data_IF_290303285329
#
_entry.id   IF_290303285329
#
_cell.length_a   1.000
_cell.length_b   1.000
_cell.length_c   1.000
_cell.angle_alpha   90.00
_cell.angle_beta   90.00
_cell.angle_gamma   90.00
#
_symmetry.space_group_name_H-M   'P 1'
#
loop_
_entity.id
_entity.type
_entity.pdbx_description
1 polymer ?
#
# COMPACT_ATOMS: atom_id res chain seq x y z
N UNK A 1 -6.87 -14.34 3.76
CA UNK A 1 -7.28 -15.46 2.88
C UNK A 1 -7.80 -14.20 1.24
N UNK A 2 -7.56 -14.30 0.51
CA UNK A 2 -7.62 -13.52 -0.76
C UNK A 2 -8.93 -13.38 -1.23
N UNK A 3 -9.62 -12.52 -1.31
CA UNK A 3 -11.04 -12.12 -1.80
C UNK A 3 -10.80 -11.27 -2.91
N UNK A 4 -10.21 -12.09 -4.46
CA UNK A 4 -10.19 -11.06 -5.51
C UNK A 4 -11.79 -10.75 -6.23
N UNK A 5 -12.86 -11.07 -5.72
CA UNK A 5 -14.18 -10.80 -6.44
C UNK A 5 -14.63 -9.43 -5.85
N UNK A 6 -13.87 -8.60 -4.73
CA UNK A 6 -14.37 -7.99 -3.98
C UNK A 6 -14.10 -6.37 -4.50
N UNK A 7 -13.58 -6.16 -5.00
CA UNK A 7 -12.81 -5.30 -5.59
C UNK A 7 -12.70 -4.88 -7.55
N UNK A 8 -12.82 -3.13 -7.62
CA UNK A 8 -12.14 -2.52 -9.00
C UNK A 8 -13.60 -3.45 -9.77
N UNK A 9 -12.94 -3.52 -11.09
CA UNK A 9 -13.96 -4.34 -11.96
C UNK A 9 -15.23 -5.60 -11.76
N UNK A 10 -14.49 -6.38 -10.72
CA UNK A 10 -15.26 -7.26 -9.72
C UNK A 10 -16.29 -7.00 -9.18
N UNK A 11 -16.26 -5.51 -8.38
CA UNK A 11 -16.70 -4.79 -7.27
C UNK A 11 -18.96 -5.48 -7.38
N UNK A 12 -19.17 -5.07 -8.66
CA UNK A 12 -20.45 -5.34 -9.04
C UNK A 12 -20.83 -7.04 -9.77
N UNK A 13 -19.69 -7.79 -9.99
CA UNK A 13 -20.24 -8.98 -10.31
C UNK A 13 -20.09 -9.68 -9.16
N UNK A 14 -21.58 -11.15 -9.00
CA UNK A 14 -21.62 -11.62 -8.03
C UNK A 14 -21.86 -10.93 -6.52
N UNK A 15 -22.72 -9.93 -6.71
CA UNK A 15 -22.52 -8.81 -5.42
C UNK A 15 -23.62 -9.57 -4.73
N UNK A 16 -25.01 -10.04 -5.14
CA UNK A 16 -26.36 -11.14 -4.55
C UNK A 16 -25.90 -11.98 -3.64
N UNK A 17 -24.52 -12.47 -4.13
CA UNK A 17 -23.97 -14.02 -3.98
C UNK A 17 -22.30 -14.36 -3.86
N UNK A 18 -22.08 -13.48 -3.08
CA UNK A 18 -20.65 -13.72 -2.93
C UNK A 18 -19.75 -14.23 -2.44
N UNK A 19 -20.23 -16.06 -2.80
CA UNK A 19 -19.46 -17.03 -2.14
C UNK A 19 -19.82 -17.90 -3.36
N UNK A 20 -20.49 -17.58 -4.95
CA UNK A 20 -20.84 -18.15 -5.77
C UNK A 20 -19.13 -17.79 -6.74
N UNK A 21 -18.82 -16.72 -5.95
CA UNK A 21 -17.17 -16.53 -6.46
C UNK A 21 -16.59 -17.32 -6.13
N UNK A 22 -15.83 -18.13 -7.11
CA UNK A 22 -14.84 -19.25 -6.54
C UNK A 22 -12.91 -18.50 -5.78
N UNK A 23 -13.28 -17.16 -6.32
CA UNK A 23 -11.92 -16.53 -5.85
C UNK A 23 -12.46 -15.76 -4.24
N UNK A 24 -13.71 -15.86 -3.88
CA UNK A 24 -13.89 -15.55 -2.64
C UNK A 24 -13.68 -16.87 -1.40
N UNK A 25 -13.83 -18.20 -2.02
CA UNK A 25 -14.16 -19.26 -1.09
C UNK A 25 -13.06 -19.21 -0.46
N UNK A 26 -11.57 -18.58 -0.19
CA UNK A 26 -10.72 -18.88 0.96
C UNK A 26 -10.50 -18.38 1.85
N UNK A 27 -11.45 -17.40 2.00
CA UNK A 27 -12.59 -16.91 3.31
C UNK A 27 -13.11 -18.61 4.56
N UNK A 28 -13.70 -19.16 3.26
CA UNK A 28 -14.71 -20.37 3.98
C UNK A 28 -13.33 -21.74 4.22
N UNK A 29 -12.06 -21.68 3.45
CA UNK A 29 -10.93 -22.64 3.78
C UNK A 29 -10.51 -22.11 5.05
N UNK A 30 -10.24 -20.63 5.22
CA UNK A 30 -9.39 -19.96 6.20
C UNK A 30 -10.05 -20.11 7.72
N UNK A 31 -11.50 -20.56 7.73
CA UNK A 31 -12.59 -20.87 8.95
C UNK A 31 -12.81 -22.30 9.26
N UNK A 32 -12.85 -22.63 8.19
CA UNK A 32 -12.21 -24.71 8.29
C UNK A 32 -10.90 -25.25 8.71
N UNK A 33 -10.17 -24.57 8.68
CA UNK A 33 -9.29 -24.79 8.72
C UNK A 33 -9.14 -24.28 10.71
N UNK A 34 -9.46 -23.21 10.96
CA UNK A 34 -9.29 -22.34 12.49
C UNK A 34 -10.99 -23.40 13.11
N UNK A 35 -11.88 -23.92 12.37
CA UNK A 35 -12.56 -25.05 12.83
C UNK A 35 -11.86 -26.15 13.57
N UNK A 36 -11.18 -26.56 12.37
CA UNK A 36 -10.27 -28.02 12.54
C UNK A 36 -8.89 -28.06 13.97
N UNK A 37 -7.87 -27.14 14.01
CA UNK A 37 -7.14 -26.59 14.42
C UNK A 37 -7.33 -26.10 16.08
N UNK A 38 -8.51 -25.30 15.92
CA UNK A 38 -9.00 -24.82 17.28
C UNK A 38 -7.80 -24.05 17.91
N UNK A 39 -7.44 -22.94 16.86
CA UNK A 39 -6.10 -22.39 18.22
C UNK A 39 -6.80 -21.11 19.03
N UNK A 40 -5.41 -20.79 19.99
CA UNK A 40 -5.97 -20.05 21.16
C UNK A 40 -6.06 -19.07 20.86
N UNK A 41 -5.64 -18.14 19.85
CA UNK A 41 -5.94 -16.89 18.84
C UNK A 41 -5.94 -16.99 17.31
N UNK A 42 -6.86 -15.98 16.69
CA UNK A 42 -7.27 -15.86 15.49
C UNK A 42 -6.61 -15.08 15.23
N UNK A 43 -5.48 -14.28 14.25
CA UNK A 43 -5.80 -13.27 13.33
C UNK A 43 -6.25 -13.43 11.97
N UNK A 44 -6.60 -12.44 11.45
CA UNK A 44 -7.33 -12.64 10.06
C UNK A 44 -7.05 -11.17 9.96
N UNK A 45 -6.25 -11.03 8.42
CA UNK A 45 -6.15 -9.66 7.71
C UNK A 45 -7.06 -9.63 6.52
N UNK A 46 -7.49 -8.65 5.86
CA UNK A 46 -7.69 -8.17 4.35
C UNK A 46 -7.93 -6.68 4.17
N UNK A 47 -8.48 -6.41 3.06
CA UNK A 47 -8.54 -5.43 2.48
C UNK A 47 -9.72 -4.73 2.93
N UNK A 48 -9.87 -3.74 2.95
CA UNK A 48 -10.90 -2.53 3.41
C UNK A 48 -11.83 -2.93 2.66
N UNK A 49 -12.27 -2.77 1.37
CA UNK A 49 -13.46 -3.23 0.37
C UNK A 49 -13.93 -4.71 0.95
N UNK A 50 -13.58 -5.47 1.49
CA UNK A 50 -14.37 -6.71 2.42
C UNK A 50 -15.53 -5.88 2.86
N UNK A 51 -15.51 -4.71 4.15
CA UNK A 51 -16.62 -3.84 4.77
C UNK A 51 -17.55 -2.71 3.64
N UNK A 52 -17.19 -2.67 2.09
CA UNK A 52 -17.77 -1.94 1.40
C UNK A 52 -18.69 -2.86 0.37
N UNK A 53 -18.03 -4.13 0.39
CA UNK A 53 -18.37 -4.94 -1.22
C UNK A 53 -19.98 -5.81 -0.23
N UNK A 54 -21.38 -5.96 -1.06
CA UNK A 54 -22.14 -6.60 -0.61
C UNK A 54 -22.86 -6.78 0.51
N UNK A 55 -22.87 -5.21 1.81
CA UNK A 55 -22.54 -4.85 2.82
C UNK A 55 -21.97 -6.03 3.87
N UNK A 56 -20.74 -5.88 3.30
CA UNK A 56 -19.85 -6.90 4.26
C UNK A 56 -20.20 -7.79 4.76
N UNK A 57 -20.76 -8.89 3.36
CA UNK A 57 -21.35 -10.26 3.63
C UNK A 57 -19.95 -11.03 4.38
N UNK A 58 -18.67 -10.73 3.36
CA UNK A 58 -17.74 -11.70 3.94
C UNK A 58 -17.20 -11.98 4.98
N UNK A 59 -17.24 -10.20 5.51
CA UNK A 59 -16.64 -9.84 6.70
C UNK A 59 -17.71 -10.33 7.83
N UNK A 60 -18.82 -10.20 7.52
CA UNK A 60 -19.72 -10.61 8.70
C UNK A 60 -19.84 -12.10 8.77
N UNK A 61 -19.74 -12.53 7.73
CA UNK A 61 -19.53 -14.29 7.47
C UNK A 61 -18.55 -14.65 8.39
N UNK A 62 -16.93 -13.89 8.24
CA UNK A 62 -15.88 -14.33 8.74
C UNK A 62 -16.05 -13.70 10.56
N UNK A 63 -16.66 -13.11 11.19
CA UNK A 63 -17.40 -12.99 12.23
C UNK A 63 -18.35 -13.80 13.09
N UNK A 64 -19.39 -14.02 12.21
CA UNK A 64 -20.55 -15.48 12.54
C UNK A 64 -19.82 -16.61 12.57
N UNK A 65 -18.45 -16.92 11.95
CA UNK A 65 -18.07 -18.25 12.33
C UNK A 65 -17.24 -18.44 13.35
N UNK A 66 -16.05 -17.24 13.38
CA UNK A 66 -15.79 -17.31 14.96
C UNK A 66 -16.70 -16.94 15.98
N UNK A 67 -17.50 -16.53 15.66
CA UNK A 67 -19.10 -16.16 17.09
C UNK A 67 -19.78 -17.79 17.47
N UNK A 68 -19.75 -18.69 16.09
CA UNK A 68 -20.41 -19.65 16.08
C UNK A 68 -19.72 -20.79 16.60
N UNK A 69 -18.07 -20.79 16.50
CA UNK A 69 -17.30 -21.98 16.94
C UNK A 69 -17.01 -21.03 18.92
N UNK A 70 -17.57 -20.22 19.15
CA UNK A 70 -17.27 -19.98 20.73
C UNK A 70 -15.80 -18.68 20.97
N UNK A 71 -15.47 -18.31 19.66
CA UNK A 71 -14.37 -17.42 19.80
C UNK A 71 -14.62 -15.76 20.40
N UNK A 72 -14.35 -15.57 21.52
CA UNK A 72 -14.23 -13.58 21.77
C UNK A 72 -13.81 -13.58 20.11
N UNK A 73 -14.60 -12.29 20.07
CA UNK A 73 -14.00 -11.63 18.78
C UNK A 73 -14.26 -10.26 18.30
N UNK A 74 -13.29 -9.95 17.94
CA UNK A 74 -13.48 -7.90 17.65
C UNK A 74 -12.90 -7.69 16.40
N UNK A 75 -12.95 -7.02 15.51
CA UNK A 75 -13.00 -6.19 14.34
C UNK A 75 -12.24 -4.68 14.43
N UNK A 76 -11.39 -4.75 13.83
CA UNK A 76 -10.30 -3.01 13.69
C UNK A 76 -9.73 -2.67 12.58
N UNK A 77 -10.50 -1.43 12.10
CA UNK A 77 -8.89 -0.85 10.95
C UNK A 77 -8.33 0.07 11.20
N UNK A 78 -7.04 -0.36 10.63
CA UNK A 78 -5.90 0.34 10.70
C UNK A 78 -5.25 0.43 9.54
N UNK A 79 -4.44 2.04 9.98
CA UNK A 79 -3.99 2.49 9.39
C UNK A 79 -2.64 2.57 9.10
N UNK A 80 -1.59 1.47 8.15
CA UNK A 80 -0.41 1.32 8.47
C UNK A 80 0.73 2.86 9.01
N UNK A 81 0.40 3.55 7.99
CA UNK A 81 1.19 5.03 8.06
C UNK A 81 1.01 5.34 9.58
N UNK A 82 -0.21 5.49 10.24
CA UNK A 82 -0.46 5.79 11.72
C UNK A 82 0.75 5.23 12.49
N UNK A 83 1.39 3.98 12.38
CA UNK A 83 2.28 2.97 12.54
C UNK A 83 4.05 3.53 12.37
N UNK A 84 4.18 4.35 11.43
CA UNK A 84 5.92 4.93 11.27
C UNK A 84 5.98 4.46 9.76
N UNK A 85 4.97 4.71 8.47
CA UNK A 85 5.44 4.02 7.27
C UNK A 85 4.45 5.17 6.49
N UNK A 86 5.59 5.17 5.65
CA UNK A 86 5.33 6.57 4.63
C UNK A 86 3.84 6.24 3.73
N UNK A 87 3.40 5.38 4.00
CA UNK A 87 2.76 4.52 3.55
C UNK A 87 0.96 4.81 3.79
N UNK A 88 -0.28 5.46 2.99
CA UNK A 88 -1.44 5.51 3.91
C UNK A 88 -1.77 3.88 3.16
N UNK A 89 -2.36 3.25 3.82
CA UNK A 89 -2.80 1.86 3.73
C UNK A 89 -3.92 0.90 4.94
N UNK A 90 -4.75 1.15 4.48
CA UNK A 90 -5.69 0.93 5.44
C UNK A 90 -5.88 -0.80 5.59
N UNK A 91 -6.08 -1.61 6.46
CA UNK A 91 -6.38 -3.08 6.16
C UNK A 91 -7.71 -3.05 7.59
N UNK A 92 -8.03 -4.11 7.56
CA UNK A 92 -9.31 -4.81 8.35
C UNK A 92 -8.43 -6.29 8.94
N UNK A 93 -8.57 -6.04 10.46
CA UNK A 93 -8.34 -6.83 11.09
C UNK A 93 -8.85 -7.75 12.01
N UNK A 94 -9.47 -9.18 11.81
CA UNK A 94 -10.48 -9.62 12.84
C UNK A 94 -9.34 -10.65 13.72
N UNK A 95 -9.69 -10.49 15.04
CA UNK A 95 -8.95 -11.18 16.09
C UNK A 95 -10.47 -12.07 16.38
N UNK A 96 -9.41 -13.12 16.99
CA UNK A 96 -10.27 -13.91 18.01
C UNK A 96 -9.65 -14.83 18.85
N UNK A 97 -10.26 -15.04 20.03
CA UNK A 97 -9.80 -16.07 21.02
C UNK A 97 -10.33 -16.43 21.63
N UNK A 98 -10.16 -17.69 22.15
CA UNK A 98 -11.04 -18.77 23.18
C UNK A 98 -11.77 -17.48 24.17
N UNK A 99 -12.59 -18.53 24.37
CA UNK A 99 -13.51 -17.92 26.08
C UNK A 99 -11.93 -17.73 27.22
N UNK A 100 -11.69 -18.61 27.59
CA UNK A 100 -10.61 -18.54 28.53
C UNK A 100 -9.20 -17.30 28.61
N UNK A 101 -9.08 -16.83 26.98
CA UNK A 101 -7.89 -15.94 27.00
C UNK A 101 -8.01 -14.67 26.47
N UNK A 102 -7.14 -13.84 27.25
CA UNK A 102 -7.94 -12.40 27.02
C UNK A 102 -7.61 -11.64 25.45
N UNK A 103 -9.08 -11.13 25.15
CA UNK A 103 -8.96 -10.69 23.68
C UNK A 103 -7.75 -9.33 23.82
N UNK A 104 -7.12 -9.45 22.63
CA UNK A 104 -6.18 -8.80 22.89
C UNK A 104 -6.64 -7.45 21.93
N UNK A 105 -5.78 -5.69 23.06
CA UNK A 105 -6.56 -4.98 22.03
C UNK A 105 -5.55 -4.61 20.98
N UNK A 106 -6.53 -3.40 19.88
CA UNK A 106 -5.77 -3.35 19.28
C UNK A 106 -4.57 -1.82 19.26
N UNK A 107 -3.17 -2.12 19.11
CA UNK A 107 -2.43 -1.04 19.43
C UNK A 107 -3.01 0.10 18.68
N UNK A 108 -2.60 1.20 19.45
CA UNK A 108 -3.24 2.67 19.04
C UNK A 108 -2.05 3.26 18.83
N UNK A 109 -2.55 3.85 16.90
CA UNK A 109 -1.50 5.17 16.63
C UNK A 109 -0.66 5.51 17.57
N UNK A 110 0.45 5.47 17.09
CA UNK A 110 1.92 5.87 17.42
C UNK A 110 2.03 7.32 16.73
N UNK A 111 2.14 7.66 15.19
CA UNK A 111 2.52 8.02 14.23
C UNK A 111 1.14 9.31 13.91
N UNK A 112 1.01 10.29 13.65
CA UNK A 112 0.09 10.92 12.84
C UNK A 112 0.59 10.73 10.81
N UNK A 113 -0.63 10.82 10.27
CA UNK A 113 -0.26 10.01 8.70
C UNK A 113 -1.17 11.02 8.27
N UNK A 114 -0.59 10.83 7.04
CA UNK A 114 -0.87 11.90 6.03
C UNK A 114 -2.34 11.02 4.58
N UNK A 115 -3.42 11.54 5.20
CA UNK A 115 -4.70 10.60 4.94
C UNK A 115 -5.22 10.75 3.73
N UNK A 116 -5.33 9.71 3.10
CA UNK A 116 -6.12 9.43 1.01
C UNK A 116 -6.91 8.87 1.22
N UNK A 117 -7.78 8.16 1.90
CA UNK A 117 -9.01 7.55 2.13
C UNK A 117 -9.81 7.65 3.18
N UNK A 118 -10.93 7.49 3.45
CA UNK A 118 -12.03 7.27 4.64
C UNK A 118 -12.46 6.06 5.06
N UNK A 119 -12.60 5.54 5.96
CA UNK A 119 -13.48 4.35 6.58
C UNK A 119 -14.87 4.73 6.11
N UNK A 120 -15.27 3.66 5.73
CA UNK A 120 -16.69 3.15 5.50
C UNK A 120 -17.99 3.79 6.64
N UNK A 121 -18.70 4.31 6.92
CA UNK A 121 -19.27 5.40 7.69
C UNK A 121 -19.62 4.33 8.54
N UNK A 122 -20.62 2.81 7.86
CA UNK A 122 -20.92 1.95 9.15
C UNK A 122 -20.00 1.13 9.73
N UNK A 123 -18.66 1.23 9.88
CA UNK A 123 -17.52 0.80 10.36
C UNK A 123 -16.82 2.32 10.60
N UNK A 124 -17.16 3.03 10.90
CA UNK A 124 -16.40 3.96 11.83
C UNK A 124 -16.39 3.89 13.13
N UNK A 125 -16.59 3.27 13.92
CA UNK A 125 -16.44 2.83 15.36
C UNK A 125 -15.31 1.51 15.38
N UNK A 126 -15.37 0.94 14.00
CA UNK A 126 -13.85 0.19 14.01
C UNK A 126 -12.79 0.31 13.88
N UNK A 127 -12.58 1.82 13.50
CA UNK A 127 -11.36 2.63 13.34
C UNK A 127 -10.68 2.73 14.64
N UNK A 128 -9.62 2.38 14.19
CA UNK A 128 -8.61 2.21 15.75
C UNK A 128 -8.16 3.62 15.52
N UNK A 129 -8.37 4.02 16.81
CA UNK A 129 -7.49 5.81 16.82
C UNK A 129 -7.64 5.81 18.24
N UNK A 130 -7.01 7.27 19.13
CA UNK A 130 -7.31 7.99 19.69
C UNK A 130 -8.76 8.27 19.89
N UNK A 131 -9.58 8.66 21.25
CA UNK A 131 -11.02 8.71 21.32
C UNK A 131 -10.12 10.39 21.07
N UNK A 132 -11.26 11.40 20.33
CA UNK A 132 -11.71 12.52 20.45
C UNK A 132 -11.05 13.63 21.63
N UNK A 133 -11.57 13.11 22.90
CA UNK A 133 -10.81 13.82 23.97
C UNK A 133 -9.70 13.59 24.50
N UNK A 134 -8.67 12.60 24.11
CA UNK A 134 -7.67 12.63 24.65
C UNK A 134 -7.06 13.29 23.98
N UNK A 135 -6.03 14.23 24.37
CA UNK A 135 -4.82 14.67 24.07
C UNK A 135 -3.83 14.10 23.66
N UNK A 136 -3.25 13.90 22.85
CA UNK A 136 -1.99 12.70 22.89
C UNK A 136 -1.01 13.56 21.46
N UNK A 137 0.54 13.77 22.10
CA UNK A 137 1.35 13.70 21.19
C UNK A 137 1.82 12.74 20.28
N UNK A 138 1.56 12.73 18.97
CA UNK A 138 2.40 11.70 18.10
C UNK A 138 2.82 11.83 17.34
N UNK A 139 3.49 11.27 16.94
CA UNK A 139 4.99 11.18 16.15
C UNK A 139 4.61 11.92 15.18
N UNK A 140 5.80 12.45 14.12
CA UNK A 140 5.49 12.93 12.89
C UNK A 140 5.03 12.22 11.86
N UNK A 141 4.15 12.21 10.82
CA UNK A 141 4.75 11.34 9.20
C UNK A 141 5.33 10.73 9.19
N UNK A 142 5.54 10.09 8.62
CA UNK A 142 7.15 9.82 7.58
C UNK A 142 6.84 9.85 6.61
N UNK A 143 7.95 10.56 5.69
CA UNK A 143 7.64 10.61 4.38
C UNK A 143 8.31 10.20 3.23
N UNK A 144 8.54 10.04 1.91
CA UNK A 144 9.28 9.20 1.19
C UNK A 144 10.99 9.31 1.78
N UNK A 145 11.22 11.00 1.92
CA UNK A 145 12.65 11.11 1.77
C UNK A 145 13.18 10.56 3.78
N UNK A 146 12.60 10.32 4.23
CA UNK A 146 13.00 10.00 5.32
C UNK A 146 13.40 8.65 5.20
N UNK A 147 12.84 8.00 3.76
CA UNK A 147 12.89 6.36 3.66
C UNK A 147 14.03 6.35 3.18
N UNK A 148 14.48 6.92 1.30
CA UNK A 148 15.18 6.32 0.41
C UNK A 148 16.14 7.51 0.48
N UNK A 149 16.10 8.43 1.18
CA UNK A 149 17.71 9.64 1.29
C UNK A 149 19.19 8.98 1.74
N UNK A 150 19.09 7.78 2.38
CA UNK A 150 20.14 6.83 2.39
C UNK A 150 20.91 6.20 1.30
N UNK A 151 19.65 5.51 0.63
CA UNK A 151 20.15 4.62 -0.39
C UNK A 151 20.90 4.83 -1.41
N UNK A 152 21.44 4.23 -2.49
CA UNK A 152 22.74 4.54 -3.57
C UNK A 152 21.91 5.00 -4.69
N UNK A 153 22.26 5.47 -5.43
CA UNK A 153 21.72 5.93 -6.73
C UNK A 153 21.74 4.44 -8.15
N UNK A 154 21.05 3.58 -8.35
CA UNK A 154 21.16 3.13 -9.27
C UNK A 154 20.66 3.49 -10.85
N UNK A 155 20.88 2.40 -11.98
CA UNK A 155 20.71 2.90 -13.01
C UNK A 155 19.16 2.35 -13.17
N UNK A 156 18.43 2.15 -14.37
CA UNK A 156 17.35 1.56 -15.05
C UNK A 156 17.38 0.28 -14.92
N UNK A 157 18.41 -0.60 -15.26
CA UNK A 157 18.42 -1.86 -15.16
C UNK A 157 19.93 -2.38 -14.39
N UNK A 158 19.05 -2.87 -12.84
CA UNK A 158 20.50 -3.30 -11.52
C UNK A 158 20.20 -4.92 -11.51
N UNK A 159 21.06 -5.50 -11.87
CA UNK A 159 21.30 -6.97 -11.79
C UNK A 159 21.92 -7.50 -9.99
N UNK A 160 22.56 -6.63 -9.63
CA UNK A 160 22.48 -7.05 -7.98
C UNK A 160 22.18 -7.28 -7.00
N UNK A 161 22.11 -8.12 -6.10
CA UNK A 161 21.18 -8.70 -5.42
C UNK A 161 21.51 -7.64 -4.05
N UNK A 162 22.90 -8.00 -4.16
CA UNK A 162 23.49 -6.88 -2.90
C UNK A 162 24.63 -5.93 -3.13
N UNK A 163 24.52 -4.69 -2.60
CA UNK A 163 25.07 -4.19 -2.72
C UNK A 163 25.52 -2.78 -1.79
N UNK A 164 26.73 -2.34 -1.57
CA UNK A 164 27.08 -1.77 -0.30
C UNK A 164 25.96 -0.45 -0.26
N UNK A 165 25.84 -0.29 1.22
CA UNK A 165 25.62 1.24 1.47
C UNK A 165 26.32 2.11 0.66
N UNK A 166 26.03 3.29 0.21
CA UNK A 166 26.98 4.60 0.06
C UNK A 166 27.05 5.69 1.16
N UNK A 167 25.67 5.78 2.06
CA UNK A 167 25.67 6.99 3.32
C UNK A 167 25.75 5.92 4.14
N UNK A 168 26.05 6.58 5.67
CA UNK A 168 25.04 6.36 6.62
C UNK A 168 23.74 6.91 6.55
N UNK A 169 23.03 5.82 7.61
CA UNK A 169 21.39 6.72 7.86
C UNK A 169 21.41 7.93 8.14
N UNK A 170 20.59 8.75 7.44
CA UNK A 170 20.12 9.97 7.82
C UNK A 170 19.50 10.00 8.73
N UNK A 171 18.23 9.29 8.72
CA UNK A 171 16.60 9.58 9.22
C UNK A 171 17.08 8.38 10.84
N UNK A 172 16.24 8.71 11.89
CA UNK A 172 15.50 7.40 12.71
C UNK A 172 15.02 6.40 12.15
N UNK A 173 14.12 6.54 10.90
CA UNK A 173 13.25 5.99 10.38
C UNK A 173 14.64 4.22 9.92
N UNK A 174 15.67 5.36 8.89
CA UNK A 174 16.65 4.06 8.43
C UNK A 174 17.37 3.74 9.59
N UNK A 175 17.82 4.46 10.67
CA UNK A 175 18.34 3.81 11.47
C UNK A 175 17.69 2.49 12.18
N UNK A 176 16.68 2.81 12.32
CA UNK A 176 15.60 1.30 12.81
C UNK A 176 15.62 0.30 11.79
N UNK A 177 15.16 0.08 10.27
CA UNK A 177 15.25 -0.52 9.19
C UNK A 177 16.67 -1.12 9.22
N UNK A 178 17.62 -0.20 9.06
CA UNK A 178 18.89 -1.15 9.34
C UNK A 178 19.67 -1.83 10.42
N UNK A 179 19.40 -1.54 11.33
CA UNK A 179 19.34 -2.25 12.72
C UNK A 179 18.61 -3.84 13.14
N UNK A 180 17.23 -3.31 12.50
CA UNK A 180 16.61 -4.91 12.72
C UNK A 180 17.16 -5.80 11.47
N UNK A 181 17.85 -5.43 10.88
CA UNK A 181 17.88 -6.47 9.76
C UNK A 181 19.29 -7.29 10.50
N UNK A 182 19.87 -6.55 11.51
CA UNK A 182 21.19 -7.38 12.10
C UNK A 182 20.76 -8.04 13.39
N UNK A 183 19.70 -7.32 13.93
CA UNK A 183 19.15 -8.58 15.28
C UNK A 183 18.43 -9.61 14.99
N UNK A 184 17.45 -9.61 13.65
CA UNK A 184 16.54 -10.46 13.74
C UNK A 184 16.92 -11.64 12.78
N UNK A 185 17.92 -11.96 12.72
CA UNK A 185 18.28 -13.57 12.58
C UNK A 185 17.47 -13.97 13.86
N UNK A 186 16.45 -15.43 13.36
CA UNK A 186 15.65 -16.00 14.27
C UNK A 186 16.31 -16.62 15.26
N UNK A 187 15.23 -17.11 15.90
CA UNK A 187 15.72 -18.17 16.81
C UNK A 187 16.55 -19.34 16.82
N UNK A 188 16.93 -19.55 15.75
CA UNK A 188 17.99 -20.67 15.25
C UNK A 188 18.96 -19.83 15.19
N UNK A 189 19.76 -18.64 15.43
CA UNK A 189 21.14 -18.28 15.66
C UNK A 189 21.90 -18.51 16.87
N UNK A 190 20.78 -18.51 17.93
CA UNK A 190 21.30 -18.85 18.75
C UNK A 190 22.66 -19.30 19.24
N UNK A 191 23.16 -20.28 18.67
CA UNK A 191 24.22 -21.30 18.19
C UNK A 191 25.69 -20.90 17.82
N UNK A 192 25.76 -19.76 17.72
CA UNK A 192 26.87 -18.77 17.14
C UNK A 192 27.07 -17.51 18.02
N UNK A 193 27.53 -17.17 19.10
CA UNK A 193 28.34 -16.33 19.83
C UNK A 193 29.93 -16.25 19.70
N UNK A 194 29.57 -16.81 18.69
CA UNK A 194 31.28 -16.05 17.68
C UNK A 194 31.36 -14.56 17.47
N UNK A 195 32.21 -14.24 17.96
CA UNK A 195 33.32 -12.57 17.62
C UNK A 195 33.43 -12.23 16.38
N UNK A 196 32.13 -12.49 15.52
CA UNK A 196 31.93 -11.77 14.12
C UNK A 196 32.51 -10.47 13.85
N UNK A 197 33.80 -10.08 13.01
CA UNK A 197 34.19 -8.41 12.62
C UNK A 197 32.81 -8.29 12.34
N UNK A 198 32.60 -6.98 12.88
CA UNK A 198 31.92 -5.92 11.99
C UNK A 198 32.03 -5.90 10.17
N UNK A 199 31.15 -6.81 9.89
CA UNK A 199 30.53 -6.54 8.60
C UNK A 199 30.03 -5.36 8.06
N UNK A 200 30.45 -4.66 7.19
CA UNK A 200 29.86 -3.58 6.59
C UNK A 200 28.02 -4.15 6.47
N UNK A 201 27.01 -3.06 6.71
CA UNK A 201 25.83 -3.47 6.68
C UNK A 201 25.89 -3.51 4.84
N UNK A 202 24.95 -4.49 4.29
CA UNK A 202 24.72 -4.99 2.51
C UNK A 202 23.38 -4.53 2.67
N UNK A 203 22.95 -3.52 1.43
CA UNK A 203 21.31 -3.71 0.96
C UNK A 203 21.20 -4.64 0.16
N UNK A 204 20.19 -5.05 0.63
CA UNK A 204 19.49 -6.04 -0.44
C UNK A 204 18.83 -5.73 -1.41
N UNK A 205 18.16 -6.23 -2.02
CA UNK A 205 17.12 -5.98 -3.50
C UNK A 205 17.00 -4.66 -3.70
N UNK A 206 18.06 -3.85 -3.80
CA UNK A 206 17.61 -2.15 -4.33
C UNK A 206 17.38 -2.54 -5.72
N UNK A 207 16.52 -3.17 -6.41
CA UNK A 207 16.49 -3.18 -7.91
C UNK A 207 15.23 -2.42 -7.83
N UNK A 208 15.39 -1.45 -9.21
CA UNK A 208 13.89 -1.75 -9.94
C UNK A 208 13.82 -1.84 -10.97
N UNK A 209 12.03 -2.18 -11.47
CA UNK A 209 11.86 -2.32 -12.79
C UNK A 209 12.15 -2.14 -13.95
N UNK A 210 13.41 -2.72 -14.69
CA UNK A 210 13.80 -2.67 -15.64
C UNK A 210 12.89 -2.53 -16.55
N UNK A 211 12.88 -0.95 -16.93
CA UNK A 211 12.12 -0.74 -18.36
C UNK A 211 12.39 -0.83 -19.53
N UNK A 212 11.82 -1.11 -20.31
CA UNK A 212 11.65 -1.09 -21.55
C UNK A 212 12.13 -0.07 -22.34
N UNK A 213 12.84 0.21 -23.33
CA UNK A 213 13.42 1.66 -24.11
C UNK A 213 12.97 2.52 -24.33
N UNK A 214 11.33 2.07 -24.63
CA UNK A 214 10.53 3.31 -24.81
C UNK A 214 10.23 3.71 -23.61
N UNK A 215 9.85 3.28 -22.75
CA UNK A 215 9.50 3.66 -21.22
C UNK A 215 10.71 4.44 -20.57
N UNK A 216 11.41 3.75 -20.68
CA UNK A 216 12.94 4.46 -20.18
C UNK A 216 13.18 6.14 -20.46
N UNK A 217 12.27 6.04 -22.21
CA UNK A 217 12.96 7.43 -23.07
C UNK A 217 11.93 7.97 -22.55
N UNK A 218 10.82 7.57 -22.34
CA UNK A 218 9.70 8.83 -21.77
C UNK A 218 9.81 8.79 -20.20
N UNK A 219 10.29 8.44 -19.56
CA UNK A 219 10.78 8.95 -18.03
C UNK A 219 11.75 10.14 -17.79
N UNK A 220 12.87 9.86 -18.99
CA UNK A 220 13.59 10.73 -18.95
C UNK A 220 13.25 12.08 -19.01
N UNK A 221 12.00 12.19 -20.00
CA UNK A 221 11.49 13.07 -20.29
C UNK A 221 10.51 14.13 -19.36
N UNK A 222 10.30 13.42 -18.09
CA UNK A 222 9.72 13.52 -16.93
C UNK A 222 10.12 15.09 -16.19
N UNK A 223 10.24 16.01 -16.16
CA UNK A 223 10.58 17.30 -15.22
C UNK A 223 10.85 16.47 -13.67
N UNK A 224 12.02 17.00 -13.06
CA UNK A 224 12.14 16.59 -11.91
C UNK A 224 12.01 17.56 -10.61
N UNK A 225 10.51 17.28 -10.74
CA UNK A 225 9.56 18.36 -10.11
C UNK A 225 8.48 17.98 -9.00
N UNK A 226 8.39 17.76 -8.18
CA UNK A 226 7.11 18.07 -7.67
C UNK A 226 5.69 18.25 -8.09
N UNK A 227 4.78 16.50 -8.45
CA UNK A 227 3.81 16.58 -9.06
C UNK A 227 3.97 16.46 -10.57
N UNK A 228 5.57 16.61 -11.32
CA UNK A 228 5.74 16.26 -12.52
C UNK A 228 4.97 14.67 -12.97
N UNK A 229 4.36 14.99 -14.11
CA UNK A 229 3.35 13.89 -14.78
C UNK A 229 3.61 13.86 -15.98
N UNK A 230 3.14 13.11 -17.19
CA UNK A 230 3.21 12.85 -18.87
C UNK A 230 2.24 14.26 -19.00
N UNK A 231 1.78 15.43 -18.57
CA UNK A 231 0.91 15.84 -18.73
C UNK A 231 2.42 17.40 -19.29
N UNK A 232 3.48 16.81 -18.60
CA UNK A 232 4.79 17.74 -19.17
C UNK A 232 5.50 17.23 -19.86
N UNK A 233 4.53 16.02 -20.72
CA UNK A 233 5.51 15.93 -21.95
C UNK A 233 5.37 16.86 -22.90
N UNK A 234 6.42 17.07 -24.05
CA UNK A 234 5.82 18.00 -24.98
C UNK A 234 4.96 17.13 -25.85
N UNK A 235 4.01 18.45 -26.57
CA UNK A 235 3.30 18.40 -27.25
C UNK A 235 2.12 17.80 -26.41
N UNK A 236 1.70 17.81 -24.92
CA UNK A 236 0.55 17.94 -24.44
C UNK A 236 0.09 19.12 -23.98
N UNK A 237 -1.35 19.36 -24.20
CA UNK A 237 -1.92 20.27 -23.58
C UNK A 237 -2.69 20.34 -22.69
N UNK A 238 -2.79 20.85 -21.58
CA UNK A 238 -4.36 20.97 -20.66
C UNK A 238 -5.50 22.17 -20.60
N UNK A 239 -6.48 21.59 -21.03
CA UNK A 239 -7.58 22.68 -20.93
C UNK A 239 -8.07 23.23 -20.01
N UNK A 240 -8.80 24.35 -19.90
CA UNK A 240 -9.88 24.71 -18.36
C UNK A 240 -10.82 23.56 -17.95
N UNK A 241 -11.30 22.25 -18.80
CA UNK A 241 -11.74 21.85 -18.28
C UNK A 241 -10.75 20.56 -17.88
N UNK A 242 -9.10 20.55 -17.35
CA UNK A 242 -8.51 19.94 -16.56
C UNK A 242 -8.18 18.78 -17.61
N UNK A 243 -8.73 18.56 -19.12
CA UNK A 243 -8.43 17.20 -19.97
C UNK A 243 -7.13 17.41 -20.58
N UNK A 244 -6.18 16.57 -20.31
CA UNK A 244 -5.39 16.34 -21.36
C UNK A 244 -5.04 16.00 -22.49
N UNK A 245 -4.75 16.66 -23.37
CA UNK A 245 -4.96 16.40 -25.13
C UNK A 245 -3.36 16.65 -25.89
N UNK A 246 -3.33 16.41 -26.56
CA UNK A 246 -2.68 16.74 -27.76
C UNK A 246 -2.90 18.12 -28.32
N UNK A 247 -1.09 18.79 -28.47
CA UNK A 247 -1.51 20.14 -28.78
C UNK A 247 -1.66 19.99 -30.50
N UNK A 248 -2.78 20.56 -30.90
CA UNK A 248 -3.31 19.74 -32.31
C UNK A 248 -2.38 21.30 -33.22
N UNK A 249 -1.40 22.28 -32.78
CA UNK A 249 -0.83 22.77 -33.60
C UNK A 249 0.86 22.00 -33.91
N UNK A 250 1.05 21.24 -33.32
CA UNK A 250 2.47 19.79 -33.16
C UNK A 250 2.19 18.61 -34.03
N UNK A 251 3.39 18.81 -34.94
CA UNK A 251 3.05 17.10 -35.30
C UNK A 251 3.09 16.25 -33.88
N UNK A 252 2.75 15.23 -33.99
CA UNK A 252 3.43 14.02 -32.74
C UNK A 252 4.41 13.66 -32.75
N UNK A 253 4.84 13.91 -31.77
CA UNK A 253 6.74 13.68 -30.83
C UNK A 253 6.41 12.11 -31.40
N UNK A 254 7.22 11.22 -32.14
CA UNK A 254 7.71 10.11 -31.85
C UNK A 254 9.09 9.43 -30.92
N UNK A 255 9.44 8.59 -30.50
CA UNK A 255 10.64 8.12 -29.77
C UNK A 255 11.14 7.39 -31.63
N UNK A 256 12.63 7.08 -31.03
CA UNK A 256 12.90 6.74 -32.21
C UNK A 256 12.52 5.48 -32.79
N UNK A 257 11.88 4.68 -31.67
CA UNK A 257 11.37 3.39 -32.31
C UNK A 257 10.32 3.58 -33.12
N UNK A 258 9.97 4.61 -33.22
CA UNK A 258 8.94 5.01 -34.55
C UNK A 258 7.51 5.08 -33.47
N UNK A 259 7.43 4.58 -32.45
CA UNK A 259 6.22 4.71 -31.61
C UNK A 259 6.16 6.29 -30.89
N UNK A 260 4.79 6.65 -30.72
CA UNK A 260 4.56 8.16 -30.22
C UNK A 260 5.13 7.83 -28.25
N UNK A 261 5.83 9.20 -28.16
CA UNK A 261 5.79 9.52 -27.08
C UNK A 261 5.07 9.59 -25.96
N UNK A 262 3.94 9.73 -26.21
CA UNK A 262 2.81 10.21 -25.40
C UNK A 262 1.89 9.56 -25.79
N UNK A 263 1.17 8.00 -25.26
CA UNK A 263 0.45 7.04 -25.17
C UNK A 263 -1.17 7.52 -25.48
N UNK A 264 -1.99 7.16 -26.10
CA UNK A 264 -3.59 7.50 -26.63
C UNK A 264 -4.08 7.01 -25.12
N UNK A 265 -3.67 5.81 -24.87
CA UNK A 265 -4.53 5.17 -23.67
C UNK A 265 -4.25 5.88 -22.29
N UNK A 266 -3.00 6.79 -22.29
CA UNK A 266 -2.77 7.64 -21.25
C UNK A 266 -3.62 8.90 -21.39
N UNK A 267 -3.76 9.53 -22.49
CA UNK A 267 -4.81 10.46 -22.60
C UNK A 267 -6.51 10.09 -22.41
N UNK A 268 -6.49 8.67 -22.45
CA UNK A 268 -8.00 8.54 -22.50
C UNK A 268 -7.99 8.09 -20.74
N UNK A 269 -7.44 7.90 -20.20
CA UNK A 269 -7.43 6.93 -18.60
C UNK A 269 -7.93 8.11 -17.95
N UNK A 270 -9.04 7.99 -17.22
CA UNK A 270 -9.66 9.27 -15.98
C UNK A 270 -10.13 10.10 -17.30
N UNK A 271 -11.06 9.95 -18.37
CA UNK A 271 -11.51 10.84 -19.38
C UNK A 271 -10.27 11.59 -19.53
N UNK A 272 -9.25 11.42 -19.24
CA UNK A 272 -7.82 12.09 -19.67
C UNK A 272 -7.54 13.50 -18.29
N UNK A 273 -8.65 13.30 -17.46
CA UNK A 273 -8.65 13.93 -16.29
C UNK A 273 -7.40 13.70 -15.43
N UNK A 274 -7.20 14.46 -14.52
CA UNK A 274 -6.15 14.49 -13.62
C UNK A 274 -7.17 14.61 -12.11
N UNK A 275 -8.02 13.80 -11.00
CA UNK A 275 -8.36 14.22 -10.12
C UNK A 275 -7.86 15.11 -9.42
N UNK A 276 -6.91 15.34 -9.67
CA UNK A 276 -5.96 16.45 -8.41
C UNK A 276 -6.39 18.11 -9.29
N UNK A 277 -7.72 18.72 -8.62
CA UNK A 277 -7.80 20.42 -8.54
C UNK A 277 -8.97 20.50 -8.19
N UNK A 278 -9.02 20.68 -6.81
CA UNK A 278 -10.27 21.02 -6.10
C UNK A 278 -9.63 22.25 -5.26
N UNK A 279 -9.37 23.47 -5.07
CA UNK A 279 -8.90 24.49 -4.32
C UNK A 279 -9.79 24.40 -2.87
N UNK A 280 -10.15 23.71 -1.95
CA UNK A 280 -10.74 24.20 -0.69
C UNK A 280 -10.82 23.03 0.08
N UNK A 281 -9.58 23.08 1.37
CA UNK A 281 -9.26 22.08 2.50
C UNK A 281 -8.79 20.88 2.40
N UNK A 282 -7.43 20.31 2.89
CA UNK A 282 -6.80 19.27 2.63
C UNK A 282 -7.97 17.95 2.72
N UNK A 283 -7.84 17.48 1.13
CA UNK A 283 -8.34 16.13 1.23
C UNK A 283 -7.56 15.62 -0.08
N UNK A 284 -6.86 14.59 0.29
CA UNK A 284 -5.86 14.19 -0.56
C UNK A 284 -6.88 12.67 -0.81
N UNK A 285 -7.02 12.92 -2.07
CA UNK A 285 -8.09 10.78 -2.39
C UNK A 285 -7.14 10.70 -3.74
N UNK A 286 -6.68 9.81 -3.88
CA UNK A 286 -6.22 8.96 -5.12
C UNK A 286 -6.48 7.36 -4.66
N UNK A 287 -7.41 7.68 -5.49
CA UNK A 287 -7.97 5.71 -5.97
C UNK A 287 -6.31 5.34 -7.17
N UNK A 288 -5.79 4.40 -6.41
CA UNK A 288 -4.92 3.27 -7.24
C UNK A 288 -5.71 2.16 -7.63
N UNK A 289 -5.71 2.08 -8.84
CA UNK A 289 -6.62 0.70 -9.47
C UNK A 289 -4.61 0.22 -10.07
N UNK A 290 -4.55 -0.90 -9.86
CA UNK A 290 -3.16 -2.03 -10.22
C UNK A 290 -2.74 -1.79 -12.31
N UNK A 291 -2.39 -1.22 -12.15
CA UNK A 291 -1.30 -1.12 -13.30
C UNK A 291 -0.02 -0.57 -12.53
N UNK A 292 0.95 -1.52 -12.54
CA UNK A 292 2.67 -0.78 -12.15
C UNK A 292 3.10 0.14 -13.15
N UNK A 293 3.32 1.78 -12.56
CA UNK A 293 3.57 2.72 -12.97
C UNK A 293 4.50 3.40 -11.90
N UNK A 294 5.44 3.43 -12.22
CA UNK A 294 6.57 4.07 -11.33
C UNK A 294 6.83 5.15 -10.94
N UNK A 295 6.58 5.61 -9.72
CA UNK A 295 7.04 6.71 -8.71
C UNK A 295 8.50 7.33 -9.22
N UNK A 296 8.93 7.70 -10.42
CA UNK A 296 10.60 8.62 -10.51
C UNK A 296 10.17 9.63 -9.37
N UNK A 297 10.87 10.56 -8.52
CA UNK A 297 11.48 11.27 -7.90
C UNK A 297 11.02 12.78 -8.58
#
# INVERSE_FOLDING_TARGET
PPCQGISGYNRNREFDEPFKCEKNKQIIVFMDIIQFLRPKYVCMENVLDILKFADATLARYALSRLIGMHYQSKLGIMAAGCYGLPQFRMRVFLLGCHPEEKLPPFPLPTHGAIVKNSCPLAFERNLVGWSDSTAVQLETPIVLEDILSDLPKVGNAEDRDEMPYVKAPQTEFQRYIRTFSSEVQGPKSHAAKSKSKKSKPKLYDHRPLALGNDNYLRVLQIPKKKGANFRDLPGVIVGSDNVAKLDPTKERVLLPSGRPLVLDCVLTYEDGRCLRFVSVGFRSTLLFHGYGFLFLI
#
